data_IF_249853602576
#
_entry.id   IF_249853602576
#
_cell.length_a   1.000
_cell.length_b   1.000
_cell.length_c   1.000
_cell.angle_alpha   90.00
_cell.angle_beta   90.00
_cell.angle_gamma   90.00
#
_symmetry.space_group_name_H-M   'P 1'
#
loop_
_entity.id
_entity.type
_entity.pdbx_description
1 polymer ?
#
# COMPACT_ATOMS: atom_id res chain seq x y z
N UNK A 1 2.05 8.75 -13.13
CA UNK A 1 2.88 8.13 -11.93
C UNK A 1 4.41 8.70 -12.38
N UNK A 2 4.94 9.43 -11.68
CA UNK A 2 6.44 9.77 -11.96
C UNK A 2 8.06 8.86 -11.80
N UNK A 3 7.32 8.48 -10.51
CA UNK A 3 8.24 7.29 -9.90
C UNK A 3 7.58 6.51 -8.96
N UNK A 4 7.95 5.76 -8.84
CA UNK A 4 8.09 3.80 -8.46
C UNK A 4 9.05 3.27 -7.75
N UNK A 5 8.55 2.94 -6.64
CA UNK A 5 9.21 2.16 -5.62
C UNK A 5 8.90 0.27 -5.43
N UNK A 6 9.52 -0.16 -5.66
CA UNK A 6 9.51 -2.02 -5.44
C UNK A 6 9.11 -2.00 -3.57
N UNK A 7 8.37 -2.51 -3.15
CA UNK A 7 8.11 -2.66 -1.53
C UNK A 7 8.00 -3.93 -1.30
N UNK A 8 8.76 -3.87 -0.46
CA UNK A 8 8.56 -5.71 0.61
C UNK A 8 7.98 -5.23 2.05
N UNK A 9 6.69 -5.90 1.88
CA UNK A 9 5.77 -5.50 3.45
C UNK A 9 6.27 -6.80 3.87
N UNK A 10 6.41 -6.52 5.51
CA UNK A 10 6.38 -7.76 6.50
C UNK A 10 5.42 -7.78 7.64
N UNK A 11 3.99 -8.14 7.23
CA UNK A 11 3.27 -7.87 8.04
C UNK A 11 3.32 -8.94 9.37
N UNK A 12 2.42 -8.16 10.57
CA UNK A 12 2.02 -8.55 11.37
C UNK A 12 0.03 -8.09 11.74
N UNK A 13 -0.38 -9.22 11.83
CA UNK A 13 -1.81 -9.22 11.63
C UNK A 13 -2.07 -9.51 13.01
N UNK A 14 -2.88 -7.62 13.60
CA UNK A 14 -2.88 -7.50 14.78
C UNK A 14 -4.41 -8.07 15.37
N UNK A 15 -5.36 -8.45 14.01
CA UNK A 15 -6.42 -8.85 14.28
C UNK A 15 -6.95 -9.30 13.06
N UNK A 16 -8.14 -10.09 13.24
CA UNK A 16 -8.84 -10.80 11.60
C UNK A 16 -9.04 -8.96 10.76
N UNK A 17 -9.11 -7.97 11.09
CA UNK A 17 -9.65 -6.63 9.98
C UNK A 17 -8.45 -5.95 10.22
N UNK A 18 -7.08 -6.09 10.97
CA UNK A 18 -6.22 -5.02 10.83
C UNK A 18 -5.21 -5.64 10.70
N UNK A 19 -3.73 -5.32 9.69
CA UNK A 19 -2.42 -5.69 9.26
C UNK A 19 -1.55 -4.45 9.93
N UNK A 20 -0.44 -4.55 9.90
CA UNK A 20 0.44 -3.55 10.24
C UNK A 20 1.73 -4.20 9.42
N UNK A 21 2.37 -3.58 8.35
CA UNK A 21 3.42 -3.82 8.03
C UNK A 21 4.50 -3.22 7.80
N UNK A 22 5.67 -3.58 8.49
CA UNK A 22 6.73 -2.90 7.80
C UNK A 22 7.04 -3.25 6.73
N UNK A 23 8.05 -2.14 5.76
CA UNK A 23 8.16 -1.89 4.37
C UNK A 23 9.72 -1.64 4.36
N UNK A 24 10.09 -2.44 3.47
CA UNK A 24 11.65 -2.78 3.25
C UNK A 24 11.85 -2.16 1.39
N UNK A 25 13.12 -1.75 1.49
CA UNK A 25 13.36 -1.57 -0.06
C UNK A 25 13.80 -2.87 -0.63
N UNK A 26 14.04 -3.98 -0.40
CA UNK A 26 14.63 -5.17 -1.02
C UNK A 26 14.07 -6.15 0.36
N UNK A 27 14.34 -7.84 -0.60
CA UNK A 27 14.64 -8.89 0.88
C UNK A 27 15.23 -9.08 1.47
N UNK A 28 16.92 -8.33 1.46
CA UNK A 28 18.09 -8.95 1.72
C UNK A 28 18.11 -8.51 3.06
N UNK A 29 19.07 -9.11 3.71
CA UNK A 29 19.17 -8.77 4.95
C UNK A 29 19.69 -7.78 5.50
N UNK A 30 20.36 -6.73 4.64
CA UNK A 30 20.96 -5.43 4.79
C UNK A 30 20.00 -4.46 4.28
N UNK A 31 18.63 -4.85 3.82
CA UNK A 31 17.36 -3.81 3.88
C UNK A 31 16.98 -2.35 4.40
N UNK A 32 16.80 -1.36 3.68
CA UNK A 32 16.11 -0.36 4.61
C UNK A 32 15.03 -0.48 4.98
N UNK A 33 14.82 0.05 6.34
CA UNK A 33 12.98 0.21 6.31
C UNK A 33 12.72 1.11 5.69
N UNK A 34 11.92 1.30 5.02
CA UNK A 34 11.65 2.31 4.15
C UNK A 34 10.45 3.11 4.57
N UNK A 35 9.43 2.34 5.21
CA UNK A 35 7.66 2.40 5.29
C UNK A 35 7.06 1.83 6.09
N UNK A 36 5.92 1.77 6.40
CA UNK A 36 4.79 1.54 7.16
C UNK A 36 3.30 1.23 6.26
N UNK A 37 2.67 0.14 6.31
CA UNK A 37 1.29 0.34 5.99
C UNK A 37 0.59 -0.50 6.83
N UNK A 38 -0.32 0.16 6.75
CA UNK A 38 -2.07 -0.21 7.71
C UNK A 38 -2.90 -0.70 6.48
N UNK A 39 -2.79 -1.83 6.80
CA UNK A 39 -4.29 -2.50 5.54
C UNK A 39 -5.07 -2.92 7.11
N UNK A 40 -6.26 -2.52 6.13
CA UNK A 40 -7.86 -2.72 6.88
C UNK A 40 -8.82 -3.40 6.03
N UNK A 41 -9.94 -3.95 6.90
CA UNK A 41 -10.82 -4.56 6.22
C UNK A 41 -11.76 -3.49 5.06
N UNK A 42 -12.56 -3.96 4.72
CA UNK A 42 -13.96 -3.05 3.89
C UNK A 42 -14.60 -2.25 4.72
N UNK A 43 -15.20 -3.19 5.56
CA UNK A 43 -15.95 -2.65 6.94
C UNK A 43 -15.28 -1.39 7.77
N UNK A 44 -14.23 -1.82 8.28
CA UNK A 44 -13.40 -0.54 8.76
C UNK A 44 -13.15 0.38 8.10
N UNK A 45 -12.61 0.24 7.13
CA UNK A 45 -12.31 1.50 5.99
C UNK A 45 -13.93 2.14 5.90
N UNK A 46 -15.05 1.70 5.30
CA UNK A 46 -16.06 2.37 5.35
C UNK A 46 -16.76 3.34 6.75
N UNK A 47 -16.35 2.92 7.66
CA UNK A 47 -16.25 3.42 9.10
C UNK A 47 -15.57 5.03 9.27
N UNK A 48 -14.62 5.06 8.52
CA UNK A 48 -14.02 6.09 8.09
C UNK A 48 -14.47 7.78 8.19
N UNK A 49 -13.80 8.57 8.68
CA UNK A 49 -14.28 9.75 7.78
C UNK A 49 -14.25 9.65 6.50
N UNK A 50 -14.70 10.69 5.44
CA UNK A 50 -14.63 11.00 4.50
C UNK A 50 -13.52 11.71 4.19
N UNK A 51 -12.75 12.21 5.07
CA UNK A 51 -11.45 13.41 5.04
C UNK A 51 -10.20 12.45 5.55
N UNK A 52 -10.26 11.17 5.48
CA UNK A 52 -9.75 9.74 5.82
C UNK A 52 -8.97 9.20 5.10
N UNK A 53 -10.63 8.84 4.19
CA UNK A 53 -10.34 7.89 3.14
C UNK A 53 -9.23 7.96 1.19
N UNK A 54 -9.57 9.37 1.29
CA UNK A 54 -8.61 9.48 0.36
C UNK A 54 -7.49 8.75 0.78
N UNK A 55 -6.55 9.13 2.00
CA UNK A 55 -5.22 8.81 2.15
C UNK A 55 -5.00 6.77 2.04
N UNK A 56 -6.29 6.51 1.57
CA UNK A 56 -6.29 4.79 1.68
C UNK A 56 -6.01 4.07 -0.05
N UNK A 57 -5.44 3.02 -0.58
CA UNK A 57 -5.77 2.66 -1.51
C UNK A 57 -6.78 1.18 -1.60
N UNK A 58 -6.94 0.92 -2.78
CA UNK A 58 -7.66 -0.35 -2.70
C UNK A 58 -6.50 -1.20 -3.69
N UNK A 59 -6.51 -2.72 -2.68
CA UNK A 59 -5.39 -3.58 -2.90
C UNK A 59 -6.23 -4.58 -4.29
N UNK A 60 -7.46 -4.04 -4.59
CA UNK A 60 -7.75 -4.85 -5.51
C UNK A 60 -7.09 -5.27 -6.94
N UNK A 61 -6.98 -3.93 -7.54
CA UNK A 61 -5.81 -4.26 -8.63
C UNK A 61 -4.51 -4.87 -8.67
N UNK A 62 -3.80 -4.79 -7.44
CA UNK A 62 -2.17 -4.89 -7.58
C UNK A 62 -2.42 -6.29 -7.12
N UNK A 63 -3.41 -7.10 -6.43
CA UNK A 63 -3.37 -8.69 -6.48
C UNK A 63 -3.77 -9.05 -7.34
N UNK A 64 -4.55 -8.48 -8.50
CA UNK A 64 -5.54 -9.31 -9.99
C UNK A 64 -4.64 -9.30 -11.00
N UNK A 65 -3.71 -8.17 -10.86
CA UNK A 65 -3.16 -7.79 -11.78
C UNK A 65 -1.73 -8.81 -11.80
N UNK A 66 -1.24 -9.31 -10.23
CA UNK A 66 -0.52 -10.52 -10.47
C UNK A 66 1.01 -9.82 -9.62
N UNK A 67 1.51 -8.59 -9.55
CA UNK A 67 2.20 -7.31 -9.25
C UNK A 67 2.50 -7.67 -7.83
N UNK A 68 1.20 -8.02 -7.07
CA UNK A 68 1.12 -8.12 -5.58
C UNK A 68 1.67 -9.88 -5.46
N UNK A 69 2.70 -10.43 -4.86
CA UNK A 69 3.03 -11.46 -4.72
C UNK A 69 3.62 -12.25 -3.41
N UNK A 70 3.91 -13.40 -2.90
CA UNK A 70 4.31 -13.31 -1.44
C UNK A 70 5.82 -14.40 -2.16
N UNK A 71 6.66 -13.93 -2.42
CA UNK A 71 7.67 -14.79 -2.67
C UNK A 71 8.12 -16.25 -1.74
N UNK A 72 8.20 -17.22 -2.30
CA UNK A 72 8.65 -18.34 -1.10
C UNK A 72 7.14 -18.63 -0.29
N UNK A 73 6.16 -18.60 -0.82
CA UNK A 73 5.27 -18.75 0.00
C UNK A 73 4.65 -19.67 -1.30
N UNK A 74 3.85 -21.12 -0.54
CA UNK A 74 3.00 -21.93 -1.90
C UNK A 74 1.92 -21.21 -2.26
N UNK A 75 1.80 -21.90 -3.41
CA UNK A 75 0.62 -21.05 -4.02
C UNK A 75 -0.95 -21.04 -3.71
N UNK A 76 -1.25 -22.41 -3.21
CA UNK A 76 -2.44 -22.59 -2.34
C UNK A 76 -2.48 -21.16 -0.88
N UNK A 77 -1.46 -21.63 -0.09
CA UNK A 77 -1.52 -20.98 1.00
C UNK A 77 -1.76 -18.90 0.48
N UNK A 78 -0.76 -18.65 -0.72
CA UNK A 78 -0.40 -17.47 -0.86
C UNK A 78 -1.77 -16.77 -1.68
N UNK A 79 -2.72 -17.89 -2.46
CA UNK A 79 -4.15 -17.71 -3.14
C UNK A 79 -4.88 -17.34 -1.61
N UNK A 80 -4.76 -17.92 -0.93
CA UNK A 80 -6.09 -18.25 0.36
C UNK A 80 -5.74 -16.38 1.04
N UNK A 81 -4.68 -16.17 1.58
CA UNK A 81 -4.59 -14.93 1.95
C UNK A 81 -4.88 -13.09 0.81
N UNK A 82 -4.57 -14.10 -0.42
CA UNK A 82 -4.74 -12.71 -1.19
C UNK A 82 -6.07 -12.68 -2.00
N UNK A 83 -6.97 -13.92 -1.48
CA UNK A 83 -8.41 -13.42 -1.45
C UNK A 83 -8.81 -12.59 -0.46
N UNK A 84 -8.55 -12.51 0.33
CA UNK A 84 -8.66 -11.26 1.51
C UNK A 84 -7.89 -9.97 1.71
N UNK A 85 -6.68 -9.80 0.96
CA UNK A 85 -5.83 -8.54 0.79
C UNK A 85 -6.77 -8.24 -0.33
N UNK A 86 -7.09 -8.86 -1.27
CA UNK A 86 -8.12 -8.45 -2.42
C UNK A 86 -8.87 -7.63 -2.37
N UNK A 87 -9.90 -7.85 -0.64
CA UNK A 87 -10.54 -6.73 -0.47
C UNK A 87 -10.62 -5.62 0.67
N UNK A 88 -9.52 -5.81 0.89
CA UNK A 88 -8.65 -4.71 2.10
C UNK A 88 -8.29 -3.11 1.57
N UNK A 89 -7.68 -2.14 2.09
CA UNK A 89 -7.34 -1.12 1.74
C UNK A 89 -6.35 -0.74 2.58
N UNK A 90 -4.92 -0.52 2.21
CA UNK A 90 -3.86 0.47 2.61
C UNK A 90 -3.77 1.89 2.88
N UNK A 91 -2.97 2.33 3.65
CA UNK A 91 -2.68 3.53 3.77
C UNK A 91 -1.21 2.99 3.94
N UNK A 92 -0.15 3.87 3.00
CA UNK A 92 1.35 3.07 3.17
C UNK A 92 1.86 4.57 2.79
N UNK A 93 2.73 4.69 3.85
CA UNK A 93 3.94 5.83 4.27
C UNK A 93 5.47 5.65 4.04
N UNK A 94 5.74 5.84 3.00
CA UNK A 94 7.15 5.83 3.12
C UNK A 94 8.04 7.45 3.46
N UNK A 95 9.03 6.73 4.73
CA UNK A 95 9.90 7.43 5.20
C UNK A 95 11.33 8.09 4.81
N UNK A 96 11.69 7.33 3.71
CA UNK A 96 12.73 7.17 3.19
C UNK A 96 12.34 6.80 1.20
N UNK A 97 12.82 8.00 0.80
CA UNK A 97 12.36 8.29 -0.85
C UNK A 97 13.71 7.41 -1.19
N UNK A 98 14.16 6.03 -1.74
CA UNK A 98 15.45 5.53 -1.85
C UNK A 98 15.46 5.96 -3.14
N UNK A 99 14.48 5.76 -3.95
CA UNK A 99 14.61 6.12 -5.53
C UNK A 99 14.60 7.79 -5.65
N UNK A 100 15.31 8.26 -4.80
CA UNK A 100 16.22 9.69 -5.13
C UNK A 100 17.58 9.35 -5.12
N UNK A 101 18.05 8.20 -4.98
CA UNK A 101 19.60 8.26 -4.69
C UNK A 101 19.89 8.48 -3.30
N UNK A 102 19.45 9.27 -2.49
CA UNK A 102 19.86 9.78 -1.10
C UNK A 102 20.38 8.57 -0.04
N UNK A 103 21.14 8.74 0.68
CA UNK A 103 22.22 8.03 1.15
C UNK A 103 21.39 7.95 2.67
N UNK A 104 20.57 8.49 3.05
CA UNK A 104 19.59 9.50 4.18
C UNK A 104 18.37 9.77 4.29
N UNK A 105 17.21 9.52 4.83
CA UNK A 105 16.33 9.52 5.14
C UNK A 105 16.02 11.01 4.73
N UNK A 106 15.73 11.59 3.22
CA UNK A 106 15.79 13.31 3.25
C UNK A 106 14.21 13.54 2.98
N UNK A 107 13.77 14.45 3.67
CA UNK A 107 12.46 15.36 3.17
C UNK A 107 11.56 14.88 3.86
N UNK A 108 10.12 15.14 3.46
CA UNK A 108 8.44 14.67 3.68
C UNK A 108 8.99 13.15 3.77
N UNK A 109 8.08 12.33 4.75
CA UNK A 109 7.42 11.07 4.55
C UNK A 109 5.93 11.40 3.16
N UNK A 110 5.81 10.42 2.57
CA UNK A 110 5.33 10.42 1.22
C UNK A 110 4.55 9.44 1.29
N UNK A 111 2.88 9.57 1.52
CA UNK A 111 2.01 8.94 1.29
C UNK A 111 2.03 8.11 -0.39
N UNK A 112 2.46 6.64 -0.24
CA UNK A 112 2.15 5.81 -1.26
C UNK A 112 1.00 5.41 -1.39
N UNK A 113 0.80 5.38 -3.48
CA UNK A 113 -0.49 4.71 -3.82
C UNK A 113 -0.32 3.40 -4.56
N UNK A 114 -0.89 2.41 -4.23
CA UNK A 114 -0.65 1.16 -5.27
C UNK A 114 -1.00 1.62 -6.77
N UNK A 115 -0.34 0.54 -7.80
CA UNK A 115 -1.92 0.29 -9.16
C UNK A 115 -3.09 0.30 -8.98
N UNK A 116 -3.46 0.96 -10.07
CA UNK A 116 -5.24 1.01 -9.68
C UNK A 116 -5.76 0.41 -11.64
N UNK A 117 -4.78 0.05 -12.16
CA UNK A 117 -5.38 0.37 -13.18
C UNK A 117 -3.98 -0.38 -14.42
N UNK A 118 -4.15 -0.92 -15.81
CA UNK A 118 -3.44 -1.33 -16.80
C UNK A 118 -2.47 0.38 -16.81
N UNK A 119 -1.80 0.26 -17.79
CA UNK A 119 -0.76 1.31 -18.43
C UNK A 119 0.52 1.86 -16.96
N UNK A 120 -0.09 1.44 -16.01
CA UNK A 120 0.85 2.55 -14.90
C UNK A 120 1.96 1.99 -14.06
N UNK A 121 2.45 0.96 -14.55
CA UNK A 121 3.40 -0.04 -14.19
C UNK A 121 4.83 0.08 -15.10
N UNK A 122 5.92 0.46 -14.76
CA UNK A 122 7.03 0.98 -15.86
C UNK A 122 7.45 -0.82 -16.33
N UNK A 123 7.59 -0.64 -17.21
CA UNK A 123 7.89 -2.29 -17.87
C UNK A 123 8.76 -2.75 -17.88
N UNK A 124 10.36 -1.45 -17.58
CA UNK A 124 11.48 -1.87 -17.54
C UNK A 124 11.58 -2.99 -15.64
N UNK A 125 11.08 -1.87 -14.77
CA UNK A 125 11.00 -2.90 -13.19
C UNK A 125 9.84 -3.92 -13.47
N UNK A 126 8.73 -3.78 -13.76
CA UNK A 126 8.03 -5.43 -14.51
C UNK A 126 9.10 -6.50 -14.51
N UNK A 127 9.65 -6.20 -16.10
CA UNK A 127 10.77 -7.09 -16.83
C UNK A 127 11.77 -7.58 -15.51
N UNK A 128 12.11 -6.50 -14.73
CA UNK A 128 13.36 -6.51 -13.97
C UNK A 128 12.58 -7.80 -12.32
N UNK A 129 11.72 -7.39 -11.81
CA UNK A 129 11.36 -8.12 -11.08
C UNK A 129 10.59 -9.89 -11.19
N UNK A 130 9.69 -10.03 -12.40
CA UNK A 130 9.65 -11.14 -13.26
C UNK A 130 10.96 -11.64 -13.13
N UNK A 131 11.93 -11.38 -13.76
CA UNK A 131 13.41 -11.77 -14.18
C UNK A 131 13.84 -12.39 -12.54
N UNK A 132 14.12 -11.61 -11.62
CA UNK A 132 14.76 -11.87 -10.56
C UNK A 132 13.69 -12.61 -9.19
N UNK A 133 12.50 -12.71 -9.40
CA UNK A 133 11.83 -13.55 -8.86
C UNK A 133 11.40 -15.44 -9.04
N UNK A 134 11.22 -15.02 -11.08
CA UNK A 134 11.35 -16.16 -11.65
C UNK A 134 9.19 -16.22 -11.60
N UNK A 135 9.08 -15.20 -11.67
CA UNK A 135 7.47 -15.14 -11.70
C UNK A 135 6.86 -14.82 -13.22
N UNK A 136 5.64 -14.83 -13.02
CA UNK A 136 5.39 -14.12 -14.76
C UNK A 136 3.72 -12.95 -13.79
N UNK A 137 3.51 -12.18 -14.35
CA UNK A 137 2.88 -11.59 -13.67
C UNK A 137 1.11 -11.75 -14.43
N UNK A 138 1.26 -11.90 -15.78
CA UNK A 138 0.24 -12.52 -16.66
C UNK A 138 0.12 -13.57 -16.48
N UNK A 139 0.55 -14.69 -16.14
CA UNK A 139 0.37 -16.00 -15.42
C UNK A 139 -0.62 -15.64 -14.37
N UNK A 140 0.34 -15.00 -13.24
CA UNK A 140 -0.40 -14.80 -12.00
C UNK A 140 -1.71 -14.02 -12.13
N UNK A 141 -2.06 -13.23 -13.21
CA UNK A 141 -3.13 -12.28 -13.75
C UNK A 141 -4.76 -13.27 -13.76
N UNK A 142 -3.85 -14.26 -14.56
CA UNK A 142 -4.43 -15.14 -15.10
C UNK A 142 -5.13 -16.09 -13.91
N UNK A 143 -4.53 -16.58 -13.16
CA UNK A 143 -4.48 -17.46 -12.12
C UNK A 143 -5.68 -16.86 -11.07
N UNK A 144 -5.66 -15.39 -10.49
CA UNK A 144 -7.22 -14.58 -10.03
C UNK A 144 -7.57 -13.53 -10.78
N UNK A 145 -7.57 -13.91 -11.95
CA UNK A 145 -9.00 -13.42 -12.82
C UNK A 145 -10.51 -13.31 -11.81
N UNK A 146 -10.74 -14.79 -11.20
CA UNK A 146 -12.34 -15.24 -10.78
C UNK A 146 -12.00 -14.56 -9.06
N UNK A 147 -10.96 -13.93 -8.42
CA UNK A 147 -10.52 -13.28 -7.37
C UNK A 147 -11.84 -12.14 -7.35
N UNK A 148 -12.52 -11.75 -6.51
CA UNK A 148 -13.65 -10.89 -6.29
C UNK A 148 -12.63 -9.89 -5.09
N UNK A 149 -13.02 -8.71 -5.57
CA UNK A 149 -12.53 -7.61 -4.40
C UNK A 149 -13.51 -7.06 -3.28
N UNK A 150 -13.81 -6.07 -3.25
CA UNK A 150 -14.16 -5.00 -2.30
C UNK A 150 -15.82 -5.61 -2.51
N UNK A 151 -16.86 -5.93 -1.65
CA UNK A 151 -18.02 -6.04 -1.76
C UNK A 151 -18.66 -5.04 -2.75
N UNK A 152 -18.62 -3.90 -2.13
CA UNK A 152 -19.47 -2.58 -2.03
C UNK A 152 -19.20 -1.90 -3.54
N UNK A 153 -17.36 -2.76 -4.06
CA UNK A 153 -16.70 -2.30 -5.52
C UNK A 153 -16.06 -0.80 -4.88
N UNK A 154 -14.46 -0.69 -5.76
CA UNK A 154 -13.91 0.29 -4.63
C UNK A 154 -14.71 1.81 -4.21
N UNK A 155 -14.27 2.16 -3.39
CA UNK A 155 -14.89 3.63 -2.86
C UNK A 155 -14.30 4.47 -3.15
N UNK A 156 -15.37 5.93 -4.35
CA UNK A 156 -14.73 6.65 -5.03
C UNK A 156 -14.00 7.64 -4.02
N UNK A 157 -13.97 7.43 -2.66
CA UNK A 157 -12.97 8.25 -2.02
C UNK A 157 -11.55 7.89 -2.24
N UNK A 158 -11.28 6.29 -2.20
CA UNK A 158 -10.11 5.52 -1.84
C UNK A 158 -9.14 6.30 -2.92
N UNK A 159 -7.86 5.92 -2.97
CA UNK A 159 -6.93 5.58 -4.23
C UNK A 159 -6.64 7.58 -4.49
N UNK A 160 -6.92 8.56 -3.34
CA UNK A 160 -6.61 9.87 -3.04
C UNK A 160 -7.67 10.40 -4.26
N UNK A 161 -8.84 9.98 -3.96
CA UNK A 161 -10.05 10.64 -4.42
C UNK A 161 -9.85 10.75 -5.99
N UNK A 162 -8.73 9.85 -7.19
CA UNK A 162 -8.52 10.17 -8.26
C UNK A 162 -7.84 11.25 -8.34
N UNK A 163 -7.15 12.37 -7.49
CA UNK A 163 -7.08 13.64 -8.19
C UNK A 163 -5.01 13.33 -7.62
N UNK A 164 -4.83 12.25 -6.84
CA UNK A 164 -3.57 12.14 -6.36
C UNK A 164 -3.75 13.53 -5.32
N UNK A 165 -2.23 13.26 -4.10
CA UNK A 165 -2.36 13.95 -3.22
C UNK A 165 -0.52 14.28 -2.63
N UNK A 166 -0.59 15.61 -1.95
CA UNK A 166 0.72 16.25 -2.02
C UNK A 166 0.78 16.74 -0.87
N UNK A 167 2.12 15.74 -0.17
CA UNK A 167 2.29 16.40 1.35
C UNK A 167 2.86 17.83 1.47
N UNK A 168 2.11 18.61 2.41
CA UNK A 168 2.96 19.91 2.44
C UNK A 168 3.37 20.19 3.23
N UNK A 169 4.38 20.40 3.99
CA UNK A 169 4.32 20.97 5.33
C UNK A 169 4.27 22.31 5.81
N UNK A 170 3.34 22.30 7.21
CA UNK A 170 2.51 23.64 8.03
C UNK A 170 2.98 23.82 9.23
N UNK A 171 3.37 25.25 9.55
CA UNK A 171 3.43 25.58 11.10
C UNK A 171 1.83 25.38 11.17
N UNK A 172 1.89 24.74 12.63
CA UNK A 172 0.81 24.95 13.57
C UNK A 172 0.46 25.65 14.76
N UNK A 173 0.21 26.07 15.13
CA UNK A 173 0.07 26.91 16.41
C UNK A 173 -0.49 25.86 17.67
N UNK A 174 0.64 25.55 17.77
CA UNK A 174 0.34 24.11 19.23
C UNK A 174 -0.11 25.37 20.70
N UNK A 175 -1.22 26.16 20.73
CA UNK A 175 -1.96 26.23 21.96
C UNK A 175 -1.88 25.67 22.94
N UNK A 176 -1.57 25.00 24.00
CA UNK A 176 -1.87 24.66 25.17
C UNK A 176 -3.62 24.54 25.69
N UNK A 177 -4.28 25.41 24.88
CA UNK A 177 -5.82 25.76 25.72
C UNK A 177 -6.45 25.76 24.50
N UNK A 178 -5.84 24.67 23.21
CA UNK A 178 -6.89 24.46 21.92
C UNK A 178 -7.85 23.63 22.20
N UNK A 179 -9.15 23.41 22.61
CA UNK A 179 -10.13 22.61 22.79
C UNK A 179 -9.73 21.37 21.59
N UNK A 180 -9.28 21.93 20.48
CA UNK A 180 -9.20 20.76 19.24
C UNK A 180 -8.39 19.50 19.65
N UNK A 181 -7.42 20.07 20.76
CA UNK A 181 -6.74 19.30 21.15
C UNK A 181 -6.74 18.35 22.35
N UNK A 182 -7.79 18.45 23.03
CA UNK A 182 -8.07 18.03 24.24
C UNK A 182 -9.39 16.90 24.34
N UNK A 183 -9.81 16.25 23.06
CA UNK A 183 -10.68 15.32 22.41
C UNK A 183 -9.96 14.50 21.70
N UNK A 184 -8.87 14.00 21.47
CA UNK A 184 -8.29 12.92 21.33
C UNK A 184 -7.66 12.00 22.27
N UNK A 185 -8.35 11.43 23.20
CA UNK A 185 -8.34 10.14 24.26
C UNK A 185 -9.60 9.05 24.04
N UNK A 186 -8.59 8.43 23.19
CA UNK A 186 -9.71 6.98 23.47
C UNK A 186 -8.64 6.33 24.58
#
# INVERSE_FOLDING_TARGET
MTRQVQAHHFCAHQNEEMRQCLIYDTPEANAKLIGLEYIISENLFLTLPDEEKPLWHSHLYEVKSGVLFMPRVPGPIERQDLEKVCKTYGKTIHFWQIDKGDNLPLGLPQLMMTLTRDGQLDDELARDVEKRFGVSFEKERAKRADMAGPTHGIHPLANGGGKGLITKLRELHCNRTDPSFASSQL
#
